data_IF_251918802539
#
_entry.id   IF_251918802539
#
_cell.length_a   1.000
_cell.length_b   1.000
_cell.length_c   1.000
_cell.angle_alpha   90.00
_cell.angle_beta   90.00
_cell.angle_gamma   90.00
#
_symmetry.space_group_name_H-M   'P 1'
#
loop_
_entity.id
_entity.type
_entity.pdbx_description
1 polymer ?
#
# COMPACT_ATOMS: atom_id res chain seq x y z
N UNK A 1 28.37 -30.72 14.54
CA UNK A 1 27.93 -30.10 15.07
C UNK A 1 28.57 -28.91 14.13
N UNK A 2 27.72 -28.19 13.66
CA UNK A 2 27.88 -26.52 12.93
C UNK A 2 26.30 -25.65 13.06
N UNK A 3 26.08 -24.89 13.25
CA UNK A 3 24.77 -24.38 14.01
C UNK A 3 23.74 -23.88 12.40
N UNK A 4 22.76 -24.27 12.81
CA UNK A 4 21.61 -24.08 12.04
C UNK A 4 21.34 -22.66 12.25
N UNK A 5 21.20 -21.59 11.13
CA UNK A 5 20.63 -20.28 11.40
C UNK A 5 19.49 -20.61 11.31
N UNK A 6 18.72 -20.53 12.08
CA UNK A 6 16.97 -20.14 11.71
C UNK A 6 16.57 -18.60 11.76
N UNK A 7 16.86 -18.38 10.54
CA UNK A 7 16.13 -17.30 10.42
C UNK A 7 14.14 -17.59 10.58
N UNK A 8 14.62 -16.82 12.21
CA UNK A 8 13.08 -17.76 12.19
C UNK A 8 11.86 -16.29 11.82
N UNK A 9 11.67 -16.00 10.56
CA UNK A 9 11.13 -14.70 10.16
C UNK A 9 9.60 -14.80 11.63
N UNK A 10 9.85 -13.43 11.96
CA UNK A 10 8.89 -12.69 12.87
C UNK A 10 7.55 -12.92 12.13
N UNK A 11 6.83 -13.67 12.37
CA UNK A 11 5.03 -13.64 11.95
C UNK A 11 4.74 -12.63 12.80
N UNK A 12 4.25 -11.85 12.13
CA UNK A 12 3.54 -10.75 13.23
C UNK A 12 1.54 -11.33 13.06
N UNK A 13 0.65 -11.40 13.45
CA UNK A 13 -0.66 -11.39 13.95
C UNK A 13 -1.54 -10.13 14.25
N UNK A 14 -2.25 -10.01 13.67
CA UNK A 14 -3.29 -9.23 13.81
C UNK A 14 -4.53 -9.38 13.81
N UNK A 15 -5.83 -8.82 14.46
CA UNK A 15 -6.63 -9.11 14.32
C UNK A 15 -7.65 -7.95 13.43
N UNK A 16 -8.41 -8.62 12.26
CA UNK A 16 -8.96 -8.25 11.14
C UNK A 16 -10.34 -7.13 11.98
N UNK A 17 -10.56 -5.69 11.98
CA UNK A 17 -11.33 -4.88 12.01
C UNK A 17 -12.86 -4.79 11.13
N UNK A 18 -12.73 -5.89 10.66
CA UNK A 18 -14.24 -6.59 10.13
C UNK A 18 -14.80 -7.56 10.77
N UNK A 19 -14.29 -8.87 10.25
CA UNK A 19 -14.73 -10.07 10.55
C UNK A 19 -14.08 -10.25 12.22
N UNK A 20 -13.19 -9.76 12.69
CA UNK A 20 -12.59 -10.31 13.68
C UNK A 20 -11.84 -11.25 13.72
N UNK A 21 -11.35 -12.28 12.27
CA UNK A 21 -10.57 -12.95 12.61
C UNK A 21 -8.82 -12.44 12.45
N UNK A 22 -8.20 -13.25 13.31
CA UNK A 22 -6.91 -13.04 13.40
C UNK A 22 -6.54 -13.54 12.37
N UNK A 23 -5.39 -12.82 11.77
CA UNK A 23 -4.80 -13.00 10.39
C UNK A 23 -3.43 -12.99 10.30
N UNK A 24 -2.48 -13.72 9.84
CA UNK A 24 -1.01 -13.68 10.08
C UNK A 24 0.17 -13.04 8.59
N UNK A 25 0.97 -12.62 8.49
CA UNK A 25 2.21 -12.14 7.54
C UNK A 25 2.52 -13.35 7.12
N UNK A 26 2.48 -13.55 5.95
CA UNK A 26 2.59 -14.61 4.88
C UNK A 26 4.07 -14.92 4.35
N UNK A 27 4.81 -13.59 4.92
CA UNK A 27 6.40 -13.34 4.47
C UNK A 27 6.38 -12.45 4.90
N UNK A 28 8.20 -12.22 5.16
CA UNK A 28 8.90 -10.99 6.16
C UNK A 28 8.35 -9.80 6.08
N UNK A 29 8.07 -9.35 4.65
CA UNK A 29 7.92 -8.09 4.03
C UNK A 29 6.43 -7.69 4.32
N UNK A 30 5.40 -8.46 4.74
CA UNK A 30 4.39 -8.46 4.99
C UNK A 30 4.33 -8.46 6.55
N UNK A 31 4.95 -9.17 7.19
CA UNK A 31 5.28 -8.54 8.75
C UNK A 31 5.97 -7.61 9.15
N UNK A 32 6.76 -6.54 8.44
CA UNK A 32 7.51 -5.50 8.79
C UNK A 32 5.98 -4.76 7.97
N UNK A 33 5.68 -4.79 6.97
CA UNK A 33 4.28 -4.32 6.38
C UNK A 33 3.22 -3.73 7.70
N UNK A 34 2.98 -4.91 8.44
CA UNK A 34 1.75 -5.26 9.49
C UNK A 34 2.47 -4.37 10.51
N UNK A 35 3.66 -4.24 10.93
CA UNK A 35 4.18 -3.57 12.28
C UNK A 35 4.32 -2.30 11.58
N UNK A 36 4.74 -1.68 10.32
CA UNK A 36 4.66 -0.35 10.52
C UNK A 36 3.27 0.21 9.56
N UNK A 37 2.11 -0.49 10.05
CA UNK A 37 1.01 -0.13 9.95
C UNK A 37 0.57 -0.05 8.13
N UNK A 38 1.61 -0.60 7.65
CA UNK A 38 1.37 -0.04 5.93
C UNK A 38 0.12 -1.14 5.28
N UNK A 39 0.20 -2.31 5.90
CA UNK A 39 -0.62 -3.63 5.50
C UNK A 39 -1.87 -4.31 6.58
N UNK A 40 -3.03 -3.75 5.95
CA UNK A 40 -3.91 -4.47 6.92
C UNK A 40 -4.90 -5.44 6.06
N UNK A 41 -4.38 -6.30 5.18
CA UNK A 41 -5.00 -7.13 4.74
C UNK A 41 -5.34 -8.71 5.17
N UNK A 42 -6.83 -8.85 5.07
CA UNK A 42 -7.19 -9.93 5.75
C UNK A 42 -7.05 -10.62 4.96
N UNK A 43 -6.95 -11.88 4.59
CA UNK A 43 -7.27 -12.78 3.63
C UNK A 43 -8.35 -13.12 3.36
N UNK A 44 -9.25 -13.48 4.22
CA UNK A 44 -10.59 -13.79 4.03
C UNK A 44 -11.43 -12.26 3.44
N UNK A 45 -11.35 -11.45 4.09
CA UNK A 45 -12.17 -9.85 4.11
C UNK A 45 -11.65 -9.50 2.70
N UNK A 46 -10.00 -9.61 2.23
CA UNK A 46 -9.32 -8.31 0.96
C UNK A 46 -9.74 -7.38 1.57
N UNK A 47 -9.44 -6.36 2.57
CA UNK A 47 -9.83 -5.45 2.93
C UNK A 47 -8.80 -5.13 3.89
N UNK A 48 -7.81 -4.07 3.60
CA UNK A 48 -7.18 -3.13 4.32
C UNK A 48 -7.72 -1.62 5.00
N UNK A 49 -8.02 -1.32 5.61
CA UNK A 49 -7.94 0.15 6.24
C UNK A 49 -9.05 0.71 5.78
N UNK A 50 -9.73 0.21 4.75
CA UNK A 50 -11.18 0.56 4.03
C UNK A 50 -12.48 1.42 5.09
N UNK A 51 -12.34 2.69 4.58
CA UNK A 51 -13.25 3.43 5.52
C UNK A 51 -14.39 3.22 4.30
N UNK A 52 -14.23 3.04 3.44
CA UNK A 52 -15.07 2.62 2.13
C UNK A 52 -16.13 1.03 2.16
N UNK A 53 -16.87 0.82 2.12
CA UNK A 53 -17.88 -0.46 1.77
C UNK A 53 -17.20 -0.85 0.33
N UNK A 54 -16.81 -0.09 -0.52
CA UNK A 54 -16.64 -0.73 -1.60
C UNK A 54 -15.03 -1.97 -1.84
N UNK A 55 -15.60 -2.73 -2.91
CA UNK A 55 -14.18 -3.65 -2.71
C UNK A 55 -13.01 -2.81 -3.70
N UNK A 56 -11.83 -3.20 -3.58
CA UNK A 56 -10.65 -2.15 -3.94
C UNK A 56 -10.98 -1.89 -5.42
N UNK A 57 -11.31 -2.37 -5.83
CA UNK A 57 -11.61 -2.85 -7.73
C UNK A 57 -12.69 -1.92 -7.87
N UNK A 58 -13.57 -1.60 -7.38
CA UNK A 58 -14.79 -0.68 -7.32
C UNK A 58 -14.63 0.36 -6.99
N UNK A 59 -13.75 0.89 -6.06
CA UNK A 59 -13.44 2.00 -4.93
C UNK A 59 -11.83 2.58 -6.22
N UNK A 60 -11.30 1.69 -6.74
CA UNK A 60 -10.35 2.81 -7.66
C UNK A 60 -11.18 2.93 -8.95
N UNK A 61 -12.57 2.82 -9.06
CA UNK A 61 -13.06 3.36 -10.33
C UNK A 61 -14.48 4.48 -9.93
N UNK A 62 -14.62 4.82 -8.85
CA UNK A 62 -15.57 5.72 -8.00
C UNK A 62 -14.82 6.88 -8.74
N UNK A 63 -15.80 7.67 -8.59
CA UNK A 63 -15.82 9.93 -8.60
C UNK A 63 -15.08 10.05 -7.70
N UNK A 64 -15.20 9.61 -6.38
CA UNK A 64 -14.12 9.73 -4.92
C UNK A 64 -12.77 10.10 -5.06
N UNK A 65 -12.41 8.36 -5.99
CA UNK A 65 -10.99 7.93 -5.92
C UNK A 65 -10.42 9.22 -7.25
N UNK A 66 -11.26 8.67 -8.14
CA UNK A 66 -10.69 9.82 -9.49
C UNK A 66 -10.34 11.47 -8.96
N UNK A 67 -11.27 11.75 -8.00
CA UNK A 67 -11.18 13.50 -7.79
C UNK A 67 -10.00 13.46 -6.88
N UNK A 68 -9.58 12.40 -6.03
CA UNK A 68 -8.00 12.15 -5.27
C UNK A 68 -7.13 12.21 -5.93
N UNK A 69 -7.10 11.59 -7.16
CA UNK A 69 -6.17 11.23 -7.77
C UNK A 69 -5.71 12.53 -9.00
N UNK A 70 -6.71 12.96 -9.08
CA UNK A 70 -6.54 14.50 -10.11
C UNK A 70 -5.76 15.16 -9.14
N UNK A 71 -6.12 15.51 -7.62
CA UNK A 71 -5.25 16.50 -7.02
C UNK A 71 -4.36 16.27 -6.40
N UNK A 72 -3.81 14.92 -6.47
CA UNK A 72 -2.39 14.58 -5.99
C UNK A 72 -1.46 14.95 -7.22
N UNK A 73 -2.15 14.12 -8.38
CA UNK A 73 -1.57 14.87 -9.72
C UNK A 73 -0.80 16.33 -9.75
N UNK A 74 -1.83 17.18 -9.33
CA UNK A 74 -1.76 18.52 -9.04
C UNK A 74 -1.11 19.16 -8.43
N UNK A 75 -1.15 18.32 -7.12
CA UNK A 75 -0.11 18.66 -6.21
C UNK A 75 1.24 18.66 -6.81
N UNK A 76 2.01 17.18 -7.38
CA UNK A 76 2.67 16.64 -8.13
C UNK A 76 3.28 17.56 -8.40
N UNK A 77 2.13 18.68 -9.62
CA UNK A 77 2.80 19.50 -10.79
C UNK A 77 2.64 18.41 -12.07
N UNK A 78 2.08 17.18 -12.04
CA UNK A 78 2.13 16.38 -12.81
C UNK A 78 3.80 16.12 -13.17
N UNK A 79 4.27 15.67 -12.40
CA UNK A 79 5.79 15.04 -12.42
C UNK A 79 5.84 13.84 -11.07
N UNK A 80 6.47 12.73 -11.85
CA UNK A 80 7.01 12.12 -10.80
C UNK A 80 7.76 12.47 -9.02
N UNK A 81 7.35 12.14 -8.53
CA UNK A 81 8.00 12.81 -7.14
C UNK A 81 9.38 12.31 -7.01
N UNK A 82 9.51 11.54 -7.49
CA UNK A 82 11.60 10.49 -7.85
C UNK A 82 12.08 11.05 -8.76
N UNK A 83 11.74 11.19 -9.55
CA UNK A 83 12.78 11.15 -11.00
C UNK A 83 12.21 11.97 -11.85
N UNK A 84 11.21 12.94 -11.75
CA UNK A 84 10.38 14.14 -12.27
C UNK A 84 9.70 13.29 -13.73
N UNK A 85 10.02 12.37 -13.92
CA UNK A 85 9.56 11.91 -15.29
C UNK A 85 7.73 12.66 -15.18
N UNK A 86 7.55 13.41 -16.65
CA UNK A 86 6.06 13.62 -16.88
C UNK A 86 4.85 12.82 -16.83
N UNK A 87 5.80 11.90 -17.83
CA UNK A 87 4.41 10.77 -18.71
C UNK A 87 4.39 9.83 -17.56
N UNK A 88 3.35 8.89 -18.60
CA UNK A 88 2.57 7.78 -17.66
C UNK A 88 2.77 7.26 -16.22
N UNK A 89 2.02 8.43 -15.63
CA UNK A 89 2.01 8.67 -14.30
C UNK A 89 0.54 8.37 -13.68
N UNK A 90 1.26 7.37 -12.51
CA UNK A 90 0.12 6.60 -11.66
C UNK A 90 0.15 7.34 -10.16
N UNK A 91 -0.77 6.92 -9.16
CA UNK A 91 -1.17 7.47 -8.09
C UNK A 91 -0.71 6.09 -7.44
N UNK A 92 0.28 6.04 -6.42
CA UNK A 92 0.48 4.92 -5.45
C UNK A 92 0.21 4.97 -4.15
N UNK A 93 -0.34 4.34 -3.51
CA UNK A 93 -0.84 4.52 -1.86
C UNK A 93 0.04 4.34 -0.99
N UNK A 94 1.17 5.21 -0.58
CA UNK A 94 1.52 4.66 0.39
C UNK A 94 1.63 3.96 1.40
N UNK A 95 0.50 3.60 1.85
CA UNK A 95 -0.80 3.37 3.05
C UNK A 95 -1.88 2.94 2.48
N UNK A 96 -2.72 1.92 3.34
CA UNK A 96 -4.25 1.85 2.76
C UNK A 96 -5.12 1.80 3.59
N UNK A 97 -4.36 2.75 5.13
CA UNK A 97 -4.69 2.28 6.20
C UNK A 97 -6.59 3.48 6.08
N UNK A 98 -6.49 4.34 5.40
CA UNK A 98 -7.33 5.38 5.05
C UNK A 98 -8.39 5.01 3.90
N UNK A 99 -8.31 3.88 3.36
CA UNK A 99 -8.61 4.12 1.95
C UNK A 99 -10.28 4.19 1.69
N UNK A 100 -10.45 5.25 0.73
CA UNK A 100 -11.76 6.08 0.89
C UNK A 100 -11.59 7.52 1.65
N UNK A 101 -10.78 7.46 2.23
CA UNK A 101 -11.01 8.72 3.07
C UNK A 101 -9.37 9.02 3.16
N UNK A 102 -8.36 8.76 2.27
CA UNK A 102 -6.99 9.47 2.00
C UNK A 102 -6.54 10.46 1.82
N UNK A 103 -5.24 11.02 2.94
CA UNK A 103 -4.74 12.34 3.02
C UNK A 103 -3.93 12.16 1.79
N UNK A 104 -3.36 13.56 1.80
CA UNK A 104 -2.50 13.68 0.85
C UNK A 104 -1.45 13.20 0.33
N UNK A 105 -0.77 12.59 2.11
CA UNK A 105 0.72 12.05 2.39
C UNK A 105 0.24 10.64 1.95
N UNK A 106 -0.84 10.21 2.27
CA UNK A 106 -1.12 8.87 1.73
C UNK A 106 -0.83 8.42 0.22
N UNK A 107 -1.02 9.21 -0.57
CA UNK A 107 -0.45 9.38 -2.06
C UNK A 107 0.81 9.76 -2.49
N UNK A 108 1.71 9.68 -3.51
CA UNK A 108 2.58 9.67 -4.22
C UNK A 108 2.45 9.32 -5.76
N UNK A 109 2.83 10.46 -6.24
CA UNK A 109 2.39 10.30 -8.08
C UNK A 109 4.10 9.84 -7.93
N UNK A 110 3.75 8.63 -9.04
CA UNK A 110 5.02 7.77 -9.58
C UNK A 110 5.15 7.74 -11.26
N UNK A 111 6.04 7.91 -11.91
CA UNK A 111 5.48 6.96 -13.09
C UNK A 111 5.72 5.72 -13.31
N UNK A 112 5.59 4.63 -14.25
CA UNK A 112 5.74 3.34 -14.31
C UNK A 112 6.82 2.87 -13.77
N UNK A 113 8.01 3.35 -14.05
CA UNK A 113 9.45 2.67 -13.44
C UNK A 113 9.22 2.54 -11.98
N UNK A 114 9.21 4.00 -11.82
CA UNK A 114 9.75 4.16 -10.25
C UNK A 114 7.72 2.96 -9.75
N UNK A 115 7.28 3.08 -10.05
CA UNK A 115 6.14 3.05 -9.41
C UNK A 115 6.15 1.20 -9.33
N UNK A 116 6.93 0.45 -10.41
CA UNK A 116 6.86 -0.78 -10.54
C UNK A 116 8.53 -1.37 -9.71
N UNK A 117 9.22 -0.77 -9.05
CA UNK A 117 9.79 -0.81 -7.88
C UNK A 117 9.59 -0.69 -6.69
N UNK A 118 8.59 0.14 -6.45
CA UNK A 118 8.08 0.17 -5.51
C UNK A 118 7.33 -1.03 -4.83
N UNK A 119 6.53 -1.66 -6.05
CA UNK A 119 5.63 -2.74 -6.18
C UNK A 119 6.66 -3.74 -5.88
N UNK A 120 7.68 -4.04 -6.53
CA UNK A 120 8.58 -4.99 -6.59
C UNK A 120 9.82 -5.55 -5.16
N UNK A 121 10.32 -4.53 -4.95
CA UNK A 121 11.31 -4.22 -3.80
C UNK A 121 10.82 -3.81 -2.68
N UNK A 122 9.44 -3.16 -2.40
CA UNK A 122 8.91 -2.81 -0.91
C UNK A 122 9.86 -1.59 -0.42
N UNK A 123 10.89 -1.52 -1.40
CA UNK A 123 12.01 -0.06 -1.19
C UNK A 123 12.82 0.13 -2.56
N UNK A 124 12.39 1.77 -3.09
CA UNK A 124 13.24 2.48 -3.35
C UNK A 124 14.66 2.50 -3.14
N UNK A 125 15.59 2.04 -4.08
CA UNK A 125 16.98 1.79 -3.98
C UNK A 125 17.42 3.15 -3.75
N UNK A 126 17.41 3.61 -2.49
CA UNK A 126 18.55 4.87 -1.75
C UNK A 126 19.44 4.23 -0.96
#
# INVERSE_FOLDING_TARGET
MRLATRHDAIQISRECDICGETFQSKNPQAAFAMAAGKLRVCDTCRRAGARTQLPYSEYIKSDGWKERRLRALALAENHCQVCHAEARLDVHHNTYERLGHERDADLVVLCRGCHDLFHNDGRLPY
#
